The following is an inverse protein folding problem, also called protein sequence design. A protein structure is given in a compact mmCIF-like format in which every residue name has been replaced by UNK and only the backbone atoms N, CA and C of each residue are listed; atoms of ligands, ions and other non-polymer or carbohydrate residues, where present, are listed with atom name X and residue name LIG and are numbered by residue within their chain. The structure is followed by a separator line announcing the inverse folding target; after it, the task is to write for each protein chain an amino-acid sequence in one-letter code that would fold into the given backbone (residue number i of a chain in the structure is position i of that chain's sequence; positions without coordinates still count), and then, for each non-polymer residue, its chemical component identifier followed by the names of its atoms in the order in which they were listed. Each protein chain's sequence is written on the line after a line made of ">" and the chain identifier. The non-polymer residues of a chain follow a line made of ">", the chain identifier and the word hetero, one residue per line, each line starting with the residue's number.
data_IF_905063190600
#
_entry.id   IF_905063190600
#
_cell.length_a   1.000
_cell.length_b   1.000
_cell.length_c   1.000
_cell.angle_alpha   90.00
_cell.angle_beta   90.00
_cell.angle_gamma   90.00
#
_symmetry.space_group_name_H-M   'P 1'
#
loop_
_entity.id
_entity.type
_entity.pdbx_description
1 polymer ?
#
# COMPACT_ATOMS: atom_id res chain seq x y z
N UNK A 1 9.61 12.59 -1.33
CA UNK A 1 8.57 12.62 -2.34
C UNK A 1 9.54 13.54 -3.57
N UNK A 2 10.35 13.02 -4.66
CA UNK A 2 10.91 13.27 -5.75
C UNK A 2 10.46 13.03 -7.19
N UNK A 3 9.65 11.95 -7.24
CA UNK A 3 8.76 11.69 -8.72
C UNK A 3 7.49 12.86 -8.81
N UNK A 4 7.36 12.82 -10.01
CA UNK A 4 6.25 13.93 -10.04
C UNK A 4 4.80 13.65 -9.45
N UNK A 5 4.26 12.60 -10.06
CA UNK A 5 3.16 12.03 -9.31
C UNK A 5 3.10 11.57 -8.20
N UNK A 6 3.85 11.96 -7.39
CA UNK A 6 4.29 11.92 -5.89
C UNK A 6 3.87 12.91 -4.82
N UNK A 7 2.11 13.48 -5.00
CA UNK A 7 1.99 13.87 -4.70
C UNK A 7 0.10 14.03 -3.47
N UNK A 8 0.00 14.70 -3.14
CA UNK A 8 -1.14 14.70 -2.52
C UNK A 8 -1.89 15.95 -2.37
N UNK A 9 -3.14 15.93 -2.97
CA UNK A 9 -3.50 17.25 -3.97
C UNK A 9 -5.02 17.24 -3.29
N UNK A 10 -5.41 18.65 -3.15
CA UNK A 10 -7.20 18.15 -2.96
C UNK A 10 -7.61 17.13 -1.93
N UNK A 11 -7.16 16.96 -0.90
CA UNK A 11 -7.57 16.29 0.37
C UNK A 11 -7.19 14.51 -0.47
N UNK A 12 -6.71 14.43 -1.40
CA UNK A 12 -6.28 12.94 -1.84
C UNK A 12 -5.22 12.83 -2.48
N UNK A 13 -4.80 11.17 -2.43
CA UNK A 13 -3.29 10.80 -2.53
C UNK A 13 -2.86 9.99 -1.77
N UNK A 14 -3.16 10.01 -0.25
CA UNK A 14 -3.07 9.57 0.93
C UNK A 14 -2.48 8.42 0.27
N UNK A 15 -1.77 7.57 1.35
CA UNK A 15 -0.91 6.12 1.34
C UNK A 15 -2.03 5.69 2.26
N UNK A 16 -2.60 6.14 3.14
CA UNK A 16 -3.41 5.54 3.80
C UNK A 16 -4.57 5.21 3.09
N UNK A 17 -5.15 6.17 2.71
CA UNK A 17 -6.53 5.66 1.81
C UNK A 17 -6.43 4.89 0.68
N UNK A 18 -4.82 4.24 -0.07
CA UNK A 18 -4.96 3.29 -0.68
C UNK A 18 -4.94 1.70 0.00
N UNK A 19 -4.47 1.98 1.21
CA UNK A 19 -3.99 1.07 2.40
C UNK A 19 -5.85 0.64 2.66
N UNK A 20 -6.66 1.36 2.96
CA UNK A 20 -7.74 0.82 3.32
C UNK A 20 -8.52 0.27 2.06
N UNK A 21 -8.46 1.09 0.87
CA UNK A 21 -8.79 0.51 -0.21
C UNK A 21 -8.48 -1.04 -0.62
N UNK A 22 -7.42 -1.51 -0.57
CA UNK A 22 -6.88 -2.75 -0.29
C UNK A 22 -7.22 -3.55 0.80
N UNK A 23 -7.62 -3.37 1.87
CA UNK A 23 -8.29 -3.87 3.00
C UNK A 23 -9.80 -4.34 2.62
N UNK A 24 -10.73 -2.90 1.64
CA UNK A 24 -11.74 -3.21 1.28
C UNK A 24 -12.10 -4.35 0.52
N UNK A 25 -11.06 -4.54 -0.47
CA UNK A 25 -10.98 -5.27 -1.19
C UNK A 25 -10.60 -7.17 -1.42
N UNK A 26 -9.73 -6.84 0.25
CA UNK A 26 -9.27 -8.24 1.04
C UNK A 26 -8.38 -8.25 0.04
N UNK A 27 -7.20 -7.37 0.14
CA UNK A 27 -5.88 -7.47 -1.02
C UNK A 27 -4.86 -7.64 0.43
N UNK A 28 -3.61 -8.80 0.51
CA UNK A 28 -2.88 -8.86 1.65
C UNK A 28 -1.73 -7.41 1.22
N UNK A 29 -1.23 -6.92 1.71
CA UNK A 29 -0.23 -6.06 2.03
C UNK A 29 0.54 -5.62 3.61
N UNK A 30 1.73 -5.00 3.02
CA UNK A 30 2.43 -4.27 4.78
C UNK A 30 2.78 -3.07 4.58
N UNK A 31 3.16 -2.42 5.72
CA UNK A 31 3.48 -1.24 5.96
C UNK A 31 5.02 -1.06 5.92
N UNK A 32 5.84 -2.20 6.04
CA UNK A 32 7.38 -2.90 6.17
C UNK A 32 7.63 -2.72 4.42
N UNK A 33 8.31 -2.30 3.65
CA UNK A 33 8.97 -2.78 2.59
C UNK A 33 9.69 -3.56 2.93
N UNK A 34 10.66 -4.06 3.59
CA UNK A 34 11.17 -5.15 4.36
C UNK A 34 10.56 -6.58 3.92
N UNK A 35 9.44 -6.48 4.48
CA UNK A 35 8.73 -7.23 5.02
C UNK A 35 7.81 -8.19 3.34
N UNK A 36 7.56 -7.01 2.27
CA UNK A 36 7.33 -7.82 1.17
C UNK A 36 7.09 -9.17 1.00
N UNK A 37 8.54 -9.98 1.27
CA UNK A 37 8.75 -11.30 0.80
C UNK A 37 7.96 -12.05 1.33
N UNK A 38 8.12 -12.22 2.72
CA UNK A 38 7.11 -12.65 3.59
C UNK A 38 5.97 -12.46 3.50
N UNK A 39 5.52 -11.57 3.65
CA UNK A 39 3.92 -11.26 3.21
C UNK A 39 3.43 -12.01 2.06
N UNK A 40 4.08 -11.97 1.10
CA UNK A 40 3.54 -12.49 0.05
C UNK A 40 3.93 -14.37 -0.29
N UNK A 41 4.84 -14.49 0.73
CA UNK A 41 4.97 -16.04 1.31
C UNK A 41 3.90 -16.50 1.87
N UNK A 42 3.22 -15.82 2.76
CA UNK A 42 1.99 -16.37 3.51
C UNK A 42 0.86 -16.47 3.12
N UNK A 43 0.55 -15.87 2.31
CA UNK A 43 -0.36 -15.69 0.98
C UNK A 43 -0.31 -16.80 0.27
N UNK A 44 0.56 -17.18 -0.46
CA UNK A 44 0.74 -18.05 -1.11
C UNK A 44 0.83 -19.64 -1.32
N UNK A 45 0.97 -20.04 0.35
CA UNK A 45 0.87 -21.21 0.91
C UNK A 45 -0.01 -21.42 1.86
#
# INVERSE_FOLDING_TARGET
>A
MGHAGAIISGGSGSAEDKFRAFDKAGMAWTRNPALLGETLWNVIK
#
